data_IF_947694710831
#
_entry.id   IF_947694710831
#
_cell.length_a   1.000
_cell.length_b   1.000
_cell.length_c   1.000
_cell.angle_alpha   90.00
_cell.angle_beta   90.00
_cell.angle_gamma   90.00
#
_symmetry.space_group_name_H-M   'P 1'
#
loop_
_entity.id
_entity.type
_entity.pdbx_description
1 polymer ?
#
# COMPACT_ATOMS: atom_id res chain seq x y z
N UNK A 1 -5.50 -21.05 12.48
CA UNK A 1 -5.06 -19.87 12.44
C UNK A 1 -5.20 -18.81 11.18
N UNK A 2 -5.55 -17.83 11.27
CA UNK A 2 -5.67 -16.93 9.82
C UNK A 2 -4.07 -16.19 9.61
N UNK A 3 -3.67 -16.43 8.05
CA UNK A 3 -2.88 -15.81 7.79
C UNK A 3 -2.49 -14.09 8.28
N UNK A 4 -1.63 -13.90 8.16
CA UNK A 4 -1.28 -12.48 8.27
C UNK A 4 -1.63 -11.61 7.38
N UNK A 5 -1.64 -11.97 6.34
CA UNK A 5 -2.39 -10.94 5.20
C UNK A 5 -4.51 -10.65 5.43
N UNK A 6 -4.56 -12.15 5.91
CA UNK A 6 -6.06 -12.04 6.18
C UNK A 6 -6.10 -11.04 7.52
N UNK A 7 -5.30 -10.78 8.41
CA UNK A 7 -5.28 -10.50 9.77
C UNK A 7 -4.77 -8.84 9.44
N UNK A 8 -4.70 -8.57 8.37
CA UNK A 8 -4.47 -7.05 8.04
C UNK A 8 -5.49 -6.67 7.13
N UNK A 9 -6.20 -7.51 5.84
CA UNK A 9 -7.57 -7.02 5.44
C UNK A 9 -8.64 -7.15 6.43
N UNK A 10 -8.53 -8.17 7.27
CA UNK A 10 -9.61 -7.86 8.83
C UNK A 10 -9.67 -6.51 9.74
N UNK A 11 -7.94 -6.00 9.86
CA UNK A 11 -8.00 -4.53 11.04
C UNK A 11 -8.12 -3.38 9.36
N UNK A 12 -8.41 -3.35 8.59
CA UNK A 12 -8.52 -2.51 7.21
C UNK A 12 -10.09 -2.61 7.44
N UNK A 13 -10.61 -3.58 7.29
CA UNK A 13 -12.15 -3.59 6.95
C UNK A 13 -12.60 -3.00 8.78
N UNK A 14 -12.03 -3.21 9.87
CA UNK A 14 -12.61 -3.69 11.07
C UNK A 14 -12.25 -1.65 11.30
N UNK A 15 -11.48 -0.97 11.08
CA UNK A 15 -11.35 0.44 10.74
C UNK A 15 -11.98 0.86 9.94
N UNK A 16 -12.60 0.47 8.29
CA UNK A 16 -13.39 1.45 7.51
C UNK A 16 -14.79 1.03 8.18
N UNK A 17 -15.38 0.23 8.94
CA UNK A 17 -16.46 -0.23 9.31
C UNK A 17 -17.29 0.08 11.21
N UNK A 18 -15.93 0.91 11.68
CA UNK A 18 -16.30 0.94 13.03
C UNK A 18 -16.52 -0.45 14.13
N UNK A 19 -15.65 -1.10 13.50
CA UNK A 19 -15.67 -2.71 13.70
C UNK A 19 -15.18 -2.25 15.89
N UNK A 20 -15.75 -3.39 16.27
CA UNK A 20 -14.89 -3.03 17.94
C UNK A 20 -13.59 -3.04 18.07
N UNK A 21 -12.47 -2.30 19.35
CA UNK A 21 -11.46 -2.06 18.92
C UNK A 21 -10.47 -3.20 19.15
N UNK A 22 -10.65 -4.40 19.57
CA UNK A 22 -10.62 -5.58 20.34
C UNK A 22 -9.74 -6.18 19.55
N UNK A 23 -10.04 -6.90 18.07
CA UNK A 23 -9.19 -6.80 16.92
C UNK A 23 -8.21 -6.24 16.40
N UNK A 24 -8.35 -5.14 16.30
CA UNK A 24 -7.13 -4.00 16.41
C UNK A 24 -6.29 -4.10 17.13
N UNK A 25 -6.77 -3.51 18.58
CA UNK A 25 -5.77 -3.87 19.84
C UNK A 25 -4.20 -5.13 19.42
N UNK A 26 -5.49 -6.30 19.28
CA UNK A 26 -4.90 -7.60 19.19
C UNK A 26 -3.65 -7.89 18.25
N UNK A 27 -3.80 -7.34 16.87
CA UNK A 27 -2.97 -7.00 16.10
C UNK A 27 -2.08 -6.12 16.30
N UNK A 28 -2.19 -5.31 17.33
CA UNK A 28 -1.05 -3.95 17.43
C UNK A 28 0.25 -4.51 17.81
N UNK A 29 -0.82 -5.11 19.13
CA UNK A 29 0.23 -5.40 20.38
C UNK A 29 1.14 -6.81 20.02
N UNK A 30 0.84 -7.16 18.71
CA UNK A 30 1.67 -8.67 18.13
C UNK A 30 2.45 -7.91 17.21
N UNK A 31 2.42 -7.13 16.15
CA UNK A 31 2.98 -6.66 14.85
C UNK A 31 3.62 -5.46 15.40
N UNK A 32 3.52 -4.57 16.35
CA UNK A 32 3.82 -3.50 16.55
C UNK A 32 5.87 -3.75 16.60
N UNK A 33 6.23 -5.10 17.39
CA UNK A 33 7.63 -5.36 17.40
C UNK A 33 7.98 -6.14 16.05
N UNK A 34 6.73 -6.84 15.46
CA UNK A 34 7.22 -7.39 14.26
C UNK A 34 7.60 -7.78 13.19
N UNK A 35 7.84 -8.66 12.37
CA UNK A 35 8.14 -8.18 10.68
C UNK A 35 6.77 -7.13 9.83
N UNK A 36 5.94 -6.74 10.68
CA UNK A 36 5.02 -5.82 9.78
C UNK A 36 4.27 -5.12 10.62
N UNK A 37 5.78 -4.00 11.59
CA UNK A 37 5.66 -2.95 12.58
C UNK A 37 5.09 -1.57 11.51
N UNK A 38 5.87 -1.28 10.59
CA UNK A 38 5.29 -0.32 9.73
C UNK A 38 3.83 -0.48 9.02
N UNK A 39 3.34 -1.69 8.69
CA UNK A 39 1.61 -1.72 8.32
C UNK A 39 1.21 -1.48 9.50
N UNK A 40 1.24 -2.04 10.52
CA UNK A 40 0.75 -1.71 12.42
C UNK A 40 0.74 0.09 12.14
N UNK A 41 1.74 0.19 12.29
CA UNK A 41 1.46 2.16 12.51
C UNK A 41 0.59 2.54 11.48
N UNK A 42 1.00 1.88 10.01
CA UNK A 42 0.35 2.65 9.32
C UNK A 42 -1.42 2.31 9.83
N UNK A 43 -1.91 1.49 9.69
CA UNK A 43 -3.17 0.77 10.44
C UNK A 43 -3.76 2.17 11.59
N UNK A 44 -2.34 2.17 12.61
CA UNK A 44 -3.05 2.74 13.77
C UNK A 44 -3.26 4.47 13.00
N UNK A 45 -2.42 5.06 12.55
CA UNK A 45 -2.72 6.36 11.65
C UNK A 45 -3.96 6.28 11.02
N UNK A 46 -4.23 5.72 10.18
CA UNK A 46 -5.92 5.33 9.57
C UNK A 46 -7.08 5.03 10.74
N UNK A 47 -6.97 4.29 11.93
CA UNK A 47 -7.76 4.62 12.93
C UNK A 47 -7.57 6.18 13.26
N UNK A 48 -6.65 6.65 13.77
CA UNK A 48 -6.68 8.03 14.92
C UNK A 48 -6.62 8.88 13.60
N UNK A 49 -7.00 9.16 12.22
CA UNK A 49 -7.35 9.79 11.59
C UNK A 49 -8.77 9.86 11.37
N UNK A 50 -9.49 8.71 11.17
CA UNK A 50 -10.43 8.49 11.34
C UNK A 50 -11.21 8.88 12.45
N UNK A 51 -10.67 9.13 13.95
CA UNK A 51 -11.13 9.41 15.20
C UNK A 51 -11.07 10.84 15.17
N UNK A 52 -10.42 11.44 14.13
CA UNK A 52 -10.25 13.16 14.06
C UNK A 52 -9.16 13.55 15.19
N UNK A 53 -8.19 12.61 15.57
CA UNK A 53 -6.85 12.85 16.19
C UNK A 53 -5.64 13.72 15.27
N UNK A 54 -5.29 14.90 16.16
CA UNK A 54 -4.81 16.09 15.36
C UNK A 54 -3.34 15.04 15.33
N UNK A 55 -2.54 14.02 15.84
CA UNK A 55 -1.39 13.64 15.65
C UNK A 55 -1.28 12.50 14.92
N UNK A 56 -2.42 12.10 14.10
CA UNK A 56 -2.22 10.69 13.52
C UNK A 56 -1.34 10.36 12.50
N UNK A 57 -0.80 11.52 11.84
CA UNK A 57 0.69 11.49 10.99
C UNK A 57 1.79 11.13 11.88
N UNK A 58 1.81 11.02 12.98
CA UNK A 58 2.91 10.83 13.50
C UNK A 58 3.05 8.85 13.55
N UNK A 59 1.82 8.49 13.51
CA UNK A 59 2.04 6.87 13.25
C UNK A 59 2.54 6.48 12.08
N UNK A 60 2.20 7.06 10.91
CA UNK A 60 2.49 7.35 9.58
C UNK A 60 4.11 7.52 9.31
N UNK A 61 4.18 8.78 9.68
CA UNK A 61 5.81 8.73 10.23
C UNK A 61 6.89 7.48 10.28
N UNK A 62 6.14 6.89 11.73
CA UNK A 62 6.36 6.08 12.39
C UNK A 62 7.37 4.41 11.30
N UNK A 63 5.81 4.70 10.68
CA UNK A 63 5.39 3.23 9.66
C UNK A 63 6.96 3.55 9.04
N UNK A 64 6.84 5.09 8.23
CA UNK A 64 7.67 5.06 7.02
C UNK A 64 9.34 5.10 7.38
N UNK A 65 9.54 5.94 8.88
CA UNK A 65 10.59 5.19 9.27
C UNK A 65 11.30 4.02 9.89
N UNK A 66 10.06 3.48 9.99
CA UNK A 66 10.18 1.34 10.30
C UNK A 66 10.68 1.06 8.99
N UNK A 67 9.79 1.42 8.21
CA UNK A 67 9.90 0.21 6.40
C UNK A 67 11.58 1.08 5.72
N UNK A 68 12.05 2.40 6.01
CA UNK A 68 13.47 2.67 5.96
C UNK A 68 14.50 1.86 6.52
N UNK A 69 14.25 1.62 7.83
CA UNK A 69 15.44 0.64 8.53
C UNK A 69 14.89 -0.71 8.00
N UNK A 70 14.15 -1.35 7.85
CA UNK A 70 13.76 -2.39 7.48
C UNK A 70 12.83 -2.68 5.74
N UNK A 71 13.55 -2.63 5.08
CA UNK A 71 13.34 -2.62 3.62
C UNK A 71 12.68 -3.67 3.24
N UNK A 72 12.10 -4.89 4.03
CA UNK A 72 11.63 -6.00 4.04
C UNK A 72 9.91 -5.67 4.36
N UNK A 73 9.87 -4.92 4.96
CA UNK A 73 8.20 -3.53 5.65
C UNK A 73 7.68 -2.86 4.17
N UNK A 74 8.54 -2.73 3.49
CA UNK A 74 8.64 -2.05 2.53
C UNK A 74 7.33 -2.05 1.06
N UNK A 75 6.88 -3.18 0.71
CA UNK A 75 6.03 -3.52 -0.14
C UNK A 75 4.81 -3.94 0.46
N UNK A 76 4.65 -4.43 1.23
CA UNK A 76 3.05 -4.13 2.17
C UNK A 76 2.43 -2.77 2.48
N UNK A 77 3.88 -1.83 3.16
CA UNK A 77 3.29 -0.25 3.38
C UNK A 77 3.32 0.32 2.58
N UNK A 78 4.19 -0.05 1.29
CA UNK A 78 3.76 0.49 0.08
C UNK A 78 2.54 0.35 -0.84
N UNK A 79 2.50 -0.75 -0.47
CA UNK A 79 0.86 -1.23 -1.02
C UNK A 79 -0.44 -0.65 -0.42
N UNK A 80 -0.25 -0.11 0.99
CA UNK A 80 -1.42 0.43 1.80
C UNK A 80 -1.10 1.61 1.47
N UNK A 81 -0.44 2.66 1.79
CA UNK A 81 -0.41 3.67 1.33
C UNK A 81 -0.44 4.06 -0.02
N UNK A 82 -0.41 3.81 -1.01
CA UNK A 82 -1.26 3.44 -2.52
C UNK A 82 -2.45 3.21 -2.14
N UNK A 83 -3.16 2.15 -1.63
CA UNK A 83 -4.59 1.95 -1.64
C UNK A 83 -5.19 2.92 -0.81
N UNK A 84 -4.95 3.56 0.04
CA UNK A 84 -5.56 4.87 0.69
C UNK A 84 -5.39 5.89 0.29
N UNK A 85 -4.25 6.15 -1.61
CA UNK A 85 -3.99 7.49 -1.40
C UNK A 85 -2.96 8.48 -0.76
N UNK A 86 -2.64 8.05 0.41
CA UNK A 86 -2.10 8.94 0.96
C UNK A 86 -0.24 9.00 1.14
N UNK A 87 0.19 9.79 1.22
CA UNK A 87 1.80 10.06 1.39
C UNK A 87 2.20 9.56 -0.13
N UNK A 88 1.74 10.48 -1.46
CA UNK A 88 2.49 9.49 -2.34
C UNK A 88 3.88 9.86 -2.85
N UNK A 89 4.55 10.76 -2.08
CA UNK A 89 5.55 11.12 -2.31
C UNK A 89 6.68 9.89 -1.16
N UNK A 90 6.36 9.56 0.09
CA UNK A 90 6.65 8.79 0.96
C UNK A 90 6.60 7.47 0.00
N UNK A 91 5.29 7.37 -0.30
CA UNK A 91 5.13 5.82 -1.12
C UNK A 91 6.03 5.78 -2.63
N UNK A 92 6.02 6.55 -3.18
CA UNK A 92 6.96 6.86 -4.44
C UNK A 92 8.57 6.28 -3.87
N UNK A 93 9.00 6.98 -2.87
CA UNK A 93 10.94 6.48 -2.19
C UNK A 93 10.34 5.65 -1.97
N UNK A 94 9.85 4.95 -0.95
CA UNK A 94 9.73 3.39 -0.61
C UNK A 94 9.85 2.69 -1.40
N UNK A 95 8.41 2.63 -2.55
CA UNK A 95 8.95 1.85 -3.49
C UNK A 95 9.59 1.52 -4.37
N UNK A 96 11.22 2.75 -4.44
CA UNK A 96 12.19 2.36 -5.01
C UNK A 96 13.32 1.76 -4.26
N UNK A 97 13.36 1.73 -3.28
CA UNK A 97 13.93 0.73 -2.20
C UNK A 97 13.55 -0.50 -1.95
N UNK A 98 12.03 -0.54 -1.65
CA UNK A 98 11.59 -2.36 -2.53
C UNK A 98 12.06 -2.44 -3.71
N UNK A 99 11.88 -1.80 -4.53
CA UNK A 99 12.20 -2.65 -6.33
C UNK A 99 13.63 -3.18 -6.27
N UNK A 100 14.85 -2.63 -5.20
CA UNK A 100 15.88 -2.80 -5.51
C UNK A 100 15.87 -4.19 -4.91
N UNK A 101 15.27 -4.40 -4.15
CA UNK A 101 15.12 -5.42 -3.19
C UNK A 101 14.18 -7.17 -3.79
N UNK A 102 13.24 -6.47 -4.30
CA UNK A 102 12.04 -7.32 -5.20
C UNK A 102 11.93 -7.34 -6.52
N UNK A 103 12.85 -7.21 -7.34
CA UNK A 103 12.84 -6.73 -8.91
C UNK A 103 11.39 -7.20 -9.50
N UNK A 104 11.05 -8.53 -8.91
CA UNK A 104 10.12 -9.55 -9.72
C UNK A 104 8.40 -9.62 -8.81
N UNK A 105 8.67 -8.36 -8.02
CA UNK A 105 7.10 -8.58 -7.34
C UNK A 105 6.25 -7.23 -7.87
N UNK A 106 5.25 -8.68 -8.68
CA UNK A 106 3.72 -8.19 -9.02
C UNK A 106 3.04 -7.26 -8.28
N UNK A 107 2.82 -7.36 -6.98
CA UNK A 107 2.30 -6.43 -5.76
C UNK A 107 2.76 -4.90 -6.22
N UNK A 108 4.83 -4.58 -5.90
CA UNK A 108 5.04 -3.75 -5.84
C UNK A 108 4.76 -2.85 -7.32
N UNK A 109 4.79 -4.00 -8.19
CA UNK A 109 4.68 -3.25 -9.92
C UNK A 109 3.15 -2.69 -9.73
N UNK A 110 2.39 -3.42 -9.20
CA UNK A 110 0.91 -2.96 -9.26
C UNK A 110 0.95 -1.35 -8.50
N UNK A 111 1.49 -1.31 -7.48
CA UNK A 111 1.45 -0.20 -6.19
C UNK A 111 2.02 0.47 -6.81
N UNK A 112 2.98 0.59 -7.85
CA UNK A 112 4.28 1.81 -8.65
C UNK A 112 3.23 2.19 -9.52
N UNK A 113 2.54 1.32 -10.33
CA UNK A 113 1.86 1.75 -11.49
C UNK A 113 0.22 2.93 -10.74
N UNK A 114 -0.18 2.52 -9.98
CA UNK A 114 -0.83 3.32 -9.03
C UNK A 114 -0.41 4.82 -9.35
N UNK A 115 0.95 4.78 -8.40
CA UNK A 115 1.63 5.87 -7.94
C UNK A 115 1.68 6.95 -9.72
N UNK A 116 2.24 6.19 -10.59
CA UNK A 116 2.63 6.96 -11.69
C UNK A 116 1.31 7.55 -12.06
N UNK A 117 0.48 6.78 -12.51
CA UNK A 117 -1.06 7.29 -13.01
C UNK A 117 -1.65 8.30 -11.89
N UNK A 118 -1.42 8.40 -10.61
CA UNK A 118 -1.67 9.65 -10.28
C UNK A 118 -0.75 10.32 -10.44
N UNK A 119 0.20 10.36 -10.73
CA UNK A 119 1.32 11.61 -10.75
C UNK A 119 1.09 12.10 -12.78
N UNK A 120 0.38 11.58 -13.19
CA UNK A 120 0.31 11.96 -14.84
C UNK A 120 1.64 11.12 -15.34
N UNK A 121 2.07 10.14 -15.01
CA UNK A 121 3.16 9.40 -15.75
C UNK A 121 2.32 8.01 -16.41
N UNK A 122 1.58 8.40 -17.44
CA UNK A 122 0.43 7.34 -17.89
C UNK A 122 1.68 6.48 -18.56
N UNK A 123 2.52 6.63 -19.33
CA UNK A 123 3.56 5.85 -19.95
C UNK A 123 4.32 4.73 -19.05
N UNK A 124 4.88 5.27 -18.14
CA UNK A 124 5.24 4.26 -17.25
C UNK A 124 4.40 3.70 -16.28
N UNK A 125 3.50 4.02 -15.96
CA UNK A 125 2.40 3.35 -14.86
C UNK A 125 1.73 2.29 -15.70
N UNK A 126 1.64 2.64 -17.38
CA UNK A 126 0.69 1.48 -18.44
C UNK A 126 2.07 0.33 -18.28
N UNK A 127 3.22 0.19 -18.40
CA UNK A 127 4.33 -0.51 -18.31
C UNK A 127 4.63 -1.72 -17.21
N UNK A 128 4.59 -0.78 -15.75
CA UNK A 128 4.27 -1.15 -14.85
C UNK A 128 3.05 -2.26 -14.19
N UNK A 129 1.91 -1.88 -14.75
CA UNK A 129 0.70 -2.19 -15.40
C UNK A 129 0.44 -3.31 -15.71
N UNK A 130 0.80 -3.73 -16.93
CA UNK A 130 1.41 -4.46 -17.97
C UNK A 130 2.61 -6.01 -17.09
N UNK A 131 3.40 -5.01 -16.23
CA UNK A 131 4.50 -6.11 -16.02
C UNK A 131 3.40 -6.65 -14.46
N UNK A 132 2.90 -6.00 -13.49
CA UNK A 132 2.23 -6.62 -12.80
C UNK A 132 0.96 -7.54 -12.98
N UNK A 133 0.24 -7.39 -14.22
CA UNK A 133 -0.92 -8.14 -14.97
C UNK A 133 -0.16 -9.69 -15.53
N UNK A 134 0.86 -9.54 -16.02
CA UNK A 134 1.37 -10.72 -16.74
C UNK A 134 2.25 -11.35 -15.83
N UNK A 135 2.39 -11.38 -14.74
CA UNK A 135 2.71 -12.38 -13.45
C UNK A 135 1.85 -12.79 -12.55
N UNK A 136 0.15 -11.96 -12.94
CA UNK A 136 -0.84 -12.92 -12.14
C UNK A 136 -2.03 -12.58 -12.87
N UNK A 137 -2.08 -13.15 -14.17
CA UNK A 137 -3.00 -12.67 -15.73
C UNK A 137 -4.13 -12.78 -14.63
N UNK A 138 -4.53 -13.46 -13.78
CA UNK A 138 -6.36 -13.89 -13.43
C UNK A 138 -6.36 -12.66 -12.24
N UNK A 139 -5.63 -11.89 -11.63
CA UNK A 139 -6.12 -11.35 -10.63
C UNK A 139 -6.99 -9.84 -11.22
N UNK A 140 -8.21 -9.96 -10.79
CA UNK A 140 -9.14 -8.57 -11.56
C UNK A 140 -8.59 -7.06 -10.78
N UNK A 141 -7.70 -6.99 -9.88
CA UNK A 141 -7.41 -6.06 -9.40
C UNK A 141 -6.36 -5.72 -10.42
N UNK A 142 -5.58 -6.04 -10.80
CA UNK A 142 -4.69 -6.11 -11.81
C UNK A 142 -4.87 -5.77 -13.24
N UNK A 143 -5.63 -6.53 -14.01
CA UNK A 143 -6.47 -6.11 -15.27
C UNK A 143 -7.65 -5.06 -14.69
N UNK A 144 -8.35 -4.77 -13.88
CA UNK A 144 -8.77 -3.24 -13.57
C UNK A 144 -8.18 -2.12 -13.77
N UNK A 145 -6.82 -2.03 -12.98
CA UNK A 145 -5.74 -1.12 -12.67
C UNK A 145 -5.39 -0.83 -14.45
N UNK A 146 -4.79 -1.65 -15.18
CA UNK A 146 -4.55 -2.22 -16.84
C UNK A 146 -5.56 -1.10 -17.61
N UNK A 147 -6.66 -1.75 -17.87
CA UNK A 147 -8.02 -1.24 -18.22
C UNK A 147 -7.82 -0.14 -18.07
N UNK A 148 -7.85 0.57 -16.80
CA UNK A 148 -7.81 2.15 -16.40
C UNK A 148 -6.99 2.85 -16.93
N UNK A 149 -5.64 2.50 -16.77
CA UNK A 149 -4.50 3.38 -17.10
C UNK A 149 -4.45 3.59 -18.68
N UNK A 150 -4.84 2.27 -19.33
CA UNK A 150 -4.44 2.21 -21.17
C UNK A 150 -5.89 2.95 -21.90
N UNK A 151 -7.20 3.31 -20.95
CA UNK A 151 -8.12 3.87 -21.12
C UNK A 151 -7.62 5.54 -20.87
N UNK A 152 -6.96 6.13 -20.00
CA UNK A 152 -6.47 7.57 -19.32
C UNK A 152 -5.38 7.54 -20.73
N UNK A 153 -4.35 7.06 -20.75
CA UNK A 153 -3.09 6.72 -21.65
C UNK A 153 -3.79 7.26 -23.12
N UNK A 154 -4.76 6.58 -23.73
CA UNK A 154 -5.54 6.62 -24.83
C UNK A 154 -6.32 7.99 -24.90
N UNK A 155 -6.76 8.43 -23.97
CA UNK A 155 -7.45 9.81 -23.92
C UNK A 155 -6.62 10.62 -24.05
N UNK A 156 -5.06 10.63 -23.57
CA UNK A 156 -4.49 11.91 -23.68
C UNK A 156 -3.76 12.48 -25.03
N UNK A 157 -4.29 13.25 -25.47
CA UNK A 157 -3.87 13.90 -27.01
C UNK A 157 -2.08 14.32 -26.64
N UNK A 158 -1.91 14.01 -28.19
CA UNK A 158 -0.06 14.19 -27.89
C UNK A 158 0.35 15.78 -27.80
#
# INVERSE_FOLDING_TARGET
PAGTDARLLAAELALVHDAPPDELYHFLGRELYGPRGACAFALLALGASRQGWRNADVFLERAVAMARARPEQGIDLVWLLTRWAAWPDQAWELSQSARALWPSSSRLAWARAVLLARSGELGQAAMEAVYALSRRPYNPRYRTLFDQVSRLLRATPD
#
